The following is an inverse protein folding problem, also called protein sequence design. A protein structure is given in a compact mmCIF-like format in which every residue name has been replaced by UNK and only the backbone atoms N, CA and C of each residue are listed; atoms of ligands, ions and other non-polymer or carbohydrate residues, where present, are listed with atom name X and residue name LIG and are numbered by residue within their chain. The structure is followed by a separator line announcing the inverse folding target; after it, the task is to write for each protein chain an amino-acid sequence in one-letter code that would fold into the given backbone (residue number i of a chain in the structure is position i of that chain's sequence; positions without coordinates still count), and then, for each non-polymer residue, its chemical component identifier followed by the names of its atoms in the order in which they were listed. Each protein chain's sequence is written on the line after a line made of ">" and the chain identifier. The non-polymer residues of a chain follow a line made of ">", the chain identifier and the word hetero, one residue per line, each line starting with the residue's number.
data_IF_168191744202
#
_entry.id   IF_168191744202
#
_cell.length_a   1.000
_cell.length_b   1.000
_cell.length_c   1.000
_cell.angle_alpha   90.00
_cell.angle_beta   90.00
_cell.angle_gamma   90.00
#
_symmetry.space_group_name_H-M   'P 1'
#
loop_
_entity.id
_entity.type
_entity.pdbx_description
1 polymer ?
#
# COMPACT_ATOMS: atom_id res chain seq x y z
N UNK A 1 37.68 3.89 12.61
CA UNK A 1 37.03 3.41 13.12
C UNK A 1 35.82 3.72 12.52
N UNK A 2 34.67 2.27 12.80
CA UNK A 2 33.81 2.19 11.99
C UNK A 2 32.59 3.51 12.56
N UNK A 3 32.32 3.81 12.06
CA UNK A 3 31.25 4.94 12.32
C UNK A 3 29.71 3.85 12.75
N UNK A 4 29.34 4.04 13.92
CA UNK A 4 28.11 3.24 14.63
C UNK A 4 26.91 3.92 13.67
N UNK A 5 25.95 2.84 13.34
CA UNK A 5 24.84 3.11 12.06
C UNK A 5 23.91 4.53 12.97
N UNK A 6 23.81 5.03 12.10
CA UNK A 6 22.99 6.73 12.93
C UNK A 6 21.32 6.06 13.39
N UNK A 7 21.70 6.50 14.76
CA UNK A 7 20.42 6.61 15.57
C UNK A 7 19.44 7.66 15.72
N UNK A 8 20.31 8.71 15.40
CA UNK A 8 19.78 10.36 15.94
C UNK A 8 19.56 11.05 14.52
N UNK A 9 18.29 11.72 14.28
CA UNK A 9 17.66 11.75 12.91
C UNK A 9 18.65 13.09 12.64
N UNK A 10 18.64 12.47 11.07
CA UNK A 10 19.55 13.87 10.11
C UNK A 10 18.52 13.99 9.17
N UNK A 11 18.41 15.65 8.91
CA UNK A 11 17.65 15.70 7.33
C UNK A 11 17.92 15.08 6.40
N UNK A 12 19.86 14.73 6.13
CA UNK A 12 20.19 14.66 4.79
C UNK A 12 20.23 13.36 4.51
N UNK A 13 20.42 12.45 5.68
CA UNK A 13 20.26 10.68 5.45
C UNK A 13 18.60 10.85 5.28
N UNK A 14 17.78 11.82 5.68
CA UNK A 14 16.46 11.13 5.73
C UNK A 14 16.33 12.04 4.15
N UNK A 15 16.71 12.58 3.69
CA UNK A 15 16.37 13.06 2.20
C UNK A 15 17.11 12.10 1.33
N UNK A 16 18.63 11.53 1.60
CA UNK A 16 19.07 10.31 1.06
C UNK A 16 18.05 9.43 1.12
N UNK A 17 17.66 8.66 1.77
CA UNK A 17 16.79 7.25 2.14
C UNK A 17 15.53 7.54 1.01
N UNK A 18 15.27 9.01 1.24
CA UNK A 18 13.70 9.12 0.24
C UNK A 18 14.38 9.18 -1.29
N UNK A 19 15.77 9.64 -1.80
CA UNK A 19 16.14 9.54 -3.19
C UNK A 19 16.29 8.52 -3.78
N UNK A 20 16.83 7.18 -2.59
CA UNK A 20 16.95 6.27 -3.18
C UNK A 20 15.87 5.53 -3.70
N UNK A 21 15.03 5.63 -2.40
CA UNK A 21 13.66 4.46 -2.56
C UNK A 21 12.28 5.09 -4.00
N UNK A 22 12.52 6.88 -4.41
CA UNK A 22 12.19 7.12 -5.72
C UNK A 22 13.02 6.86 -7.25
N UNK A 23 14.32 6.60 -6.58
CA UNK A 23 15.08 5.63 -7.91
C UNK A 23 14.73 4.10 -7.57
N UNK A 24 13.90 3.29 -7.17
CA UNK A 24 13.67 1.99 -7.32
C UNK A 24 13.81 0.94 -6.01
N UNK A 25 14.90 2.12 -5.36
CA UNK A 25 15.59 0.92 -4.22
C UNK A 25 14.25 0.65 -3.09
N UNK A 26 14.61 -0.82 -2.35
CA UNK A 26 13.59 -1.27 -1.51
C UNK A 26 14.60 -0.96 -0.37
N UNK A 27 13.59 -0.08 0.91
CA UNK A 27 14.05 0.41 2.06
C UNK A 27 15.03 -0.96 2.86
N UNK A 28 14.83 -2.06 2.78
CA UNK A 28 15.89 -3.25 3.21
C UNK A 28 17.10 -2.93 2.57
N UNK A 29 17.11 -2.82 1.40
CA UNK A 29 18.07 -2.46 0.72
C UNK A 29 19.52 -1.09 1.17
N UNK A 30 18.28 -0.13 1.41
CA UNK A 30 18.99 1.05 1.73
C UNK A 30 19.54 0.76 3.15
N UNK A 31 18.72 0.24 4.10
CA UNK A 31 19.15 0.07 5.28
C UNK A 31 20.46 -1.11 5.41
N UNK A 32 20.54 -1.42 4.51
CA UNK A 32 21.80 -2.55 4.77
C UNK A 32 23.46 -1.84 4.16
N UNK A 33 23.05 -0.72 3.56
CA UNK A 33 24.48 0.58 3.50
C UNK A 33 25.16 0.86 4.66
N UNK A 34 26.11 0.75 4.03
CA UNK A 34 27.33 1.49 5.36
C UNK A 34 26.44 3.06 5.69
N UNK A 35 26.30 3.58 7.14
CA UNK A 35 26.30 4.94 7.53
C UNK A 35 24.93 5.03 7.11
N UNK A 36 23.83 4.26 6.93
CA UNK A 36 22.01 4.21 7.23
C UNK A 36 21.90 3.21 8.40
N UNK A 37 20.51 4.26 8.53
CA UNK A 37 20.15 3.65 9.78
C UNK A 37 19.40 2.09 9.69
N UNK A 38 19.03 1.67 10.57
CA UNK A 38 18.18 -0.04 10.13
C UNK A 38 16.99 0.80 10.31
N UNK A 39 15.89 -0.55 9.63
CA UNK A 39 14.90 -0.45 8.97
C UNK A 39 13.31 0.41 10.17
N UNK A 40 13.77 -0.06 11.19
CA UNK A 40 13.44 0.07 12.57
C UNK A 40 13.12 2.33 13.33
N UNK A 41 14.34 2.60 13.10
CA UNK A 41 14.66 3.44 13.20
C UNK A 41 14.07 4.36 12.05
N UNK A 42 14.25 4.27 10.84
CA UNK A 42 13.55 5.28 9.72
C UNK A 42 11.98 4.68 10.27
N UNK A 43 11.63 4.02 10.55
CA UNK A 43 10.16 4.13 11.04
C UNK A 43 9.97 4.77 12.55
N UNK A 44 10.37 4.72 13.27
CA UNK A 44 10.29 5.61 14.15
C UNK A 44 10.68 6.96 13.92
N UNK A 45 11.90 7.64 12.94
CA UNK A 45 11.65 8.72 12.30
C UNK A 45 10.31 8.92 11.88
N UNK A 46 9.47 8.63 10.82
CA UNK A 46 8.38 8.21 10.31
C UNK A 46 7.29 9.04 11.37
N UNK A 47 7.12 8.42 12.17
CA UNK A 47 6.12 8.39 13.66
C UNK A 47 6.74 9.62 14.05
N UNK A 48 7.91 10.52 14.43
CA UNK A 48 8.26 11.58 15.12
C UNK A 48 8.61 12.86 14.04
N UNK A 49 8.79 12.59 13.08
CA UNK A 49 8.80 13.61 11.97
C UNK A 49 8.20 13.68 11.29
N UNK A 50 6.99 14.70 11.63
CA UNK A 50 5.77 14.78 10.15
C UNK A 50 6.74 15.17 8.70
N UNK A 51 7.30 16.24 8.73
CA UNK A 51 8.02 16.25 7.35
C UNK A 51 8.70 15.56 6.38
N UNK A 52 9.16 14.35 7.46
CA UNK A 52 9.80 13.40 6.80
C UNK A 52 8.85 12.36 6.21
N UNK A 53 8.07 12.56 7.18
CA UNK A 53 6.79 11.58 6.95
C UNK A 53 6.04 11.84 5.50
N UNK A 54 5.72 13.17 4.87
CA UNK A 54 5.75 13.83 4.03
C UNK A 54 6.44 13.11 2.75
N UNK A 55 7.67 13.55 2.49
CA UNK A 55 8.82 13.69 1.94
C UNK A 55 9.12 12.29 1.37
N UNK A 56 8.78 10.88 2.50
CA UNK A 56 8.77 9.79 2.13
C UNK A 56 7.91 9.15 1.47
N UNK A 57 6.52 9.69 1.74
CA UNK A 57 5.57 9.01 1.27
C UNK A 57 5.42 9.60 -0.37
N UNK A 58 5.77 10.92 -0.47
CA UNK A 58 5.96 11.35 -2.18
C UNK A 58 7.33 10.28 -2.88
N UNK A 59 8.26 9.64 -1.86
CA UNK A 59 9.29 9.01 -2.63
C UNK A 59 8.91 7.97 -3.39
N UNK A 60 7.53 7.26 -2.33
CA UNK A 60 7.38 6.27 -2.36
C UNK A 60 6.05 5.93 -3.69
N UNK A 61 5.59 7.20 -3.75
CA UNK A 61 4.87 7.33 -4.81
C UNK A 61 5.61 7.79 -6.28
N UNK A 62 6.60 8.11 -6.43
CA UNK A 62 7.39 8.39 -7.24
C UNK A 62 8.64 7.12 -7.70
N UNK A 63 8.83 6.19 -6.69
CA UNK A 63 9.02 5.27 -6.87
C UNK A 63 8.48 4.36 -7.55
N UNK A 64 6.68 4.55 -7.70
CA UNK A 64 6.15 3.66 -8.43
C UNK A 64 6.29 3.66 -10.09
N UNK A 65 6.01 5.07 -10.17
CA UNK A 65 7.06 5.51 -11.43
C UNK A 65 8.25 5.07 -12.13
N UNK A 66 9.47 4.98 -11.78
CA UNK A 66 10.41 4.67 -12.12
C UNK A 66 10.84 2.92 -12.08
N UNK A 67 9.87 2.41 -11.11
CA UNK A 67 9.33 0.74 -11.35
C UNK A 67 8.51 0.91 -12.61
N UNK A 68 7.54 1.44 -13.15
CA UNK A 68 7.04 0.89 -14.38
C UNK A 68 7.91 1.74 -15.59
N UNK A 69 8.68 2.46 -15.42
CA UNK A 69 9.26 2.73 -16.85
C UNK A 69 10.58 1.70 -16.82
N UNK A 70 11.13 0.96 -15.68
CA UNK A 70 12.18 -0.39 -15.68
C UNK A 70 11.50 -1.25 -16.30
N UNK A 71 10.07 -1.09 -16.39
CA UNK A 71 9.06 -2.14 -16.50
C UNK A 71 9.90 -2.68 -18.75
N UNK A 72 9.75 -1.39 -18.99
CA UNK A 72 10.05 -1.57 -20.21
C UNK A 72 11.34 -1.55 -20.89
N UNK A 73 12.40 -1.11 -19.94
CA UNK A 73 13.72 -1.83 -20.31
C UNK A 73 13.95 -3.35 -19.89
N UNK A 74 13.28 -3.92 -19.14
CA UNK A 74 13.31 -5.26 -18.72
C UNK A 74 12.69 -6.15 -19.99
N UNK A 75 11.40 -5.56 -20.67
CA UNK A 75 10.97 -6.45 -21.51
C UNK A 75 11.98 -6.05 -22.73
N UNK A 76 12.68 -4.87 -23.40
CA UNK A 76 12.92 -5.07 -24.32
C UNK A 76 14.51 -5.34 -24.45
N UNK A 77 14.91 -5.42 -22.85
CA UNK A 77 16.38 -6.19 -22.59
C UNK A 77 16.47 -7.66 -22.64
N UNK A 78 15.02 -8.41 -22.95
CA UNK A 78 15.17 -9.79 -22.92
C UNK A 78 14.92 -10.21 -24.65
N UNK A 79 14.94 -9.25 -25.12
CA UNK A 79 14.78 -9.58 -26.58
C UNK A 79 16.22 -10.64 -27.25
N UNK A 80 15.76 -11.42 -27.56
CA UNK A 80 16.77 -12.67 -27.75
C UNK A 80 17.46 -13.55 -26.63
N UNK A 81 16.48 -13.57 -25.40
CA UNK A 81 16.52 -14.21 -24.79
C UNK A 81 16.25 -15.94 -24.70
N UNK A 82 17.04 -17.05 -24.46
CA UNK A 82 16.44 -17.93 -24.01
C UNK A 82 15.35 -18.13 -23.04
N UNK A 83 14.56 -18.98 -23.28
CA UNK A 83 13.37 -19.75 -22.37
C UNK A 83 13.24 -19.22 -21.16
N UNK A 84 14.47 -19.48 -20.30
CA UNK A 84 14.76 -18.78 -18.89
C UNK A 84 14.97 -17.71 -18.76
N UNK A 85 15.57 -17.17 -19.73
CA UNK A 85 15.98 -15.45 -19.68
C UNK A 85 14.64 -14.59 -19.97
N UNK A 86 13.50 -14.82 -20.69
CA UNK A 86 12.01 -14.69 -20.56
C UNK A 86 11.60 -14.61 -19.54
N UNK A 87 11.05 -16.26 -19.29
CA UNK A 87 10.69 -16.55 -17.87
C UNK A 87 11.07 -15.29 -16.43
N UNK A 88 12.55 -15.18 -16.06
CA UNK A 88 12.97 -14.31 -15.64
C UNK A 88 12.54 -13.31 -15.25
N UNK A 89 12.44 -12.41 -17.01
CA UNK A 89 11.97 -11.39 -17.30
C UNK A 89 10.62 -10.72 -17.25
N UNK A 90 10.02 -11.98 -17.26
CA UNK A 90 8.40 -11.96 -17.02
C UNK A 90 8.24 -11.72 -15.34
N UNK A 91 8.95 -12.70 -14.78
CA UNK A 91 8.81 -12.72 -13.10
C UNK A 91 8.86 -10.89 -12.55
N UNK A 92 10.20 -10.21 -12.88
CA UNK A 92 10.51 -8.77 -12.67
C UNK A 92 9.61 -8.24 -13.58
N UNK A 93 9.07 -7.90 -14.25
CA UNK A 93 7.84 -7.47 -14.92
C UNK A 93 7.17 -7.38 -14.00
N UNK A 94 6.20 -8.52 -13.66
CA UNK A 94 4.93 -8.79 -12.62
C UNK A 94 5.19 -8.23 -11.45
N UNK A 95 6.11 -8.41 -10.51
CA UNK A 95 6.99 -7.85 -9.50
C UNK A 95 6.69 -6.38 -9.58
N UNK A 96 7.07 -6.00 -10.40
CA UNK A 96 6.97 -4.54 -10.41
C UNK A 96 5.84 -3.46 -10.99
N UNK A 97 4.98 -4.55 -11.76
CA UNK A 97 3.70 -4.20 -12.37
C UNK A 97 2.45 -4.08 -10.72
N UNK A 98 3.17 -5.49 -9.81
CA UNK A 98 2.29 -5.53 -8.91
C UNK A 98 2.61 -4.25 -7.60
N UNK A 99 3.56 -4.22 -7.44
CA UNK A 99 4.35 -3.57 -6.46
C UNK A 99 3.79 -1.60 -7.20
N UNK A 100 3.81 -1.52 -8.01
CA UNK A 100 3.27 0.12 -8.50
C UNK A 100 2.08 0.21 -8.17
N UNK A 101 1.34 -0.98 -8.80
CA UNK A 101 -0.35 -0.43 -8.56
C UNK A 101 -0.33 -0.86 -7.18
N UNK A 102 0.15 -0.85 -6.30
CA UNK A 102 0.10 -0.59 -4.78
C UNK A 102 0.55 0.62 -4.15
N UNK A 103 1.74 1.04 -4.67
CA UNK A 103 2.23 2.13 -4.27
C UNK A 103 1.08 3.35 -4.84
N UNK A 104 1.09 3.14 -6.14
CA UNK A 104 -0.13 4.35 -6.55
C UNK A 104 -0.84 3.58 -7.54
N UNK A 105 -2.08 3.76 -6.63
CA UNK A 105 -2.99 2.50 -7.47
C UNK A 105 -4.24 3.36 -8.61
N UNK A 106 -4.48 4.99 -8.44
CA UNK A 106 -4.85 6.23 -9.08
C UNK A 106 -4.38 6.15 -10.48
N UNK A 107 -3.33 5.52 -10.28
CA UNK A 107 -2.03 5.37 -11.84
C UNK A 107 -1.92 3.98 -12.64
N UNK A 108 -2.02 3.28 -12.45
CA UNK A 108 -1.04 1.61 -11.86
C UNK A 108 -2.29 0.30 -11.42
N UNK A 109 -3.51 0.58 -10.95
CA UNK A 109 -4.57 -0.10 -10.46
C UNK A 109 -5.06 -0.52 -11.68
N UNK A 110 -5.34 -2.14 -12.59
CA UNK A 110 -6.50 -2.54 -12.99
C UNK A 110 -7.50 -1.99 -12.33
N UNK A 111 -8.50 -1.05 -13.36
CA UNK A 111 -10.06 -0.64 -12.80
C UNK A 111 -10.85 -1.28 -13.07
N UNK A 112 -11.48 -2.29 -12.24
CA UNK A 112 -12.63 -3.38 -12.89
C UNK A 112 -13.89 -2.69 -12.69
N UNK A 113 -14.14 -1.93 -14.05
CA UNK A 113 -15.52 -1.79 -13.94
C UNK A 113 -16.16 -2.64 -13.67
N UNK A 114 -16.92 -2.78 -12.66
CA UNK A 114 -18.13 -3.67 -12.31
C UNK A 114 -19.54 -2.85 -12.61
N UNK A 115 -20.37 -3.32 -13.80
CA UNK A 115 -21.60 -2.57 -14.02
C UNK A 115 -22.62 -3.25 -13.11
N UNK A 116 -23.32 -2.85 -12.10
CA UNK A 116 -24.51 -4.23 -11.62
C UNK A 116 -25.31 -3.35 -12.13
N UNK A 117 -25.92 -4.13 -12.70
CA UNK A 117 -27.26 -3.76 -13.48
C UNK A 117 -28.29 -4.66 -12.58
N UNK A 118 -29.90 -4.18 -12.36
CA UNK A 118 -30.72 -4.99 -12.50
C UNK A 118 -31.21 -6.06 -13.17
N UNK A 119 -32.26 -7.01 -13.17
CA UNK A 119 -32.90 -7.55 -14.33
C UNK A 119 -33.34 -6.76 -15.26
N UNK A 120 -32.76 -7.51 -16.53
CA UNK A 120 -33.40 -6.91 -17.91
C UNK A 120 -32.41 -5.56 -17.98
N UNK A 121 -31.03 -5.15 -16.83
CA UNK A 121 -30.34 -3.88 -17.68
C UNK A 121 -30.62 -2.58 -16.65
N UNK A 122 -31.98 -3.21 -16.45
CA UNK A 122 -32.86 -1.40 -14.93
C UNK A 122 -31.68 -1.49 -13.93
N UNK A 123 -31.95 -0.51 -13.91
CA UNK A 123 -31.02 0.16 -11.97
C UNK A 123 -31.39 -0.67 -11.18
N UNK A 124 -30.47 -1.05 -10.38
CA UNK A 124 -30.64 -1.54 -8.93
C UNK A 124 -31.37 -0.93 -8.35
N UNK A 125 -32.67 -1.55 -7.69
CA UNK A 125 -33.44 -0.57 -6.54
C UNK A 125 -32.87 -1.25 -5.18
N UNK A 126 -32.06 -0.21 -4.47
CA UNK A 126 -31.27 -0.13 -2.81
C UNK A 126 -32.64 0.14 -2.42
N UNK A 127 -33.70 -1.34 -1.90
CA UNK A 127 -34.28 -1.07 -0.79
C UNK A 127 -33.83 -0.97 0.70
N UNK A 128 -33.87 0.16 1.55
CA UNK A 128 -33.01 0.35 2.99
C UNK A 128 -34.71 0.29 3.59
N UNK A 129 -34.75 -0.68 4.58
CA UNK A 129 -35.37 -0.81 5.47
C UNK A 129 -34.52 -0.46 6.52
N UNK A 130 -35.33 0.86 7.35
CA UNK A 130 -34.86 0.70 8.40
C UNK A 130 -35.58 0.44 9.55
N UNK A 131 -35.14 -0.81 10.31
CA UNK A 131 -36.11 -1.28 11.28
C UNK A 131 -35.64 -0.33 12.90
N UNK A 132 -36.19 0.81 12.79
CA UNK A 132 -36.55 1.70 14.19
C UNK A 132 -36.96 0.95 15.00
N UNK A 133 -36.31 0.42 16.04
CA UNK A 133 -36.56 0.15 17.31
C UNK A 133 -38.14 0.82 17.49
N UNK A 134 -39.19 -0.06 17.68
CA UNK A 134 -40.52 0.49 18.46
C UNK A 134 -40.37 1.30 19.15
N UNK A 135 -41.17 2.17 19.71
CA UNK A 135 -40.96 2.99 21.31
C UNK A 135 -41.37 1.71 22.38
N UNK A 136 -40.17 1.83 22.90
CA UNK A 136 -40.72 0.84 23.91
C UNK A 136 -41.74 1.74 25.15
N UNK A 137 -43.15 1.63 25.27
CA UNK A 137 -43.82 1.79 25.77
C UNK A 137 -44.28 1.51 27.51
N UNK A 138 -43.42 0.67 27.64
CA UNK A 138 -43.59 0.14 28.67
C UNK A 138 -42.12 -0.84 29.19
N UNK A 139 -41.19 -0.24 29.92
CA UNK A 139 -39.83 -0.85 29.95
C UNK A 139 -40.05 -2.04 30.67
N UNK A 140 -40.77 -2.22 31.96
CA UNK A 140 -40.97 -3.76 32.81
C UNK A 140 -41.51 -4.88 31.72
N UNK A 141 -41.81 -4.73 30.74
CA UNK A 141 -42.48 -5.57 29.33
C UNK A 141 -41.32 -6.14 29.03
N UNK A 142 -40.80 -4.98 28.53
CA UNK A 142 -39.59 -5.39 27.98
C UNK A 142 -38.40 -5.72 28.79
N UNK A 143 -38.49 -5.72 29.74
CA UNK A 143 -37.37 -6.61 30.51
C UNK A 143 -37.43 -8.20 30.81
N UNK A 144 -39.35 -7.94 30.92
CA UNK A 144 -39.46 -9.41 30.91
C UNK A 144 -39.44 -10.15 30.16
N UNK A 145 -39.68 -9.53 28.59
CA UNK A 145 -39.59 -10.13 27.07
C UNK A 145 -37.66 -10.98 27.14
N UNK A 146 -37.20 -9.88 27.79
CA UNK A 146 -35.29 -10.35 27.61
C UNK A 146 -34.84 -10.98 28.65
N UNK A 147 -35.26 -11.01 29.62
CA UNK A 147 -34.99 -11.99 30.83
C UNK A 147 -34.40 -13.43 30.01
N UNK A 148 -33.21 -13.46 29.54
CA UNK A 148 -32.54 -14.92 29.63
C UNK A 148 -32.89 -15.92 30.65
N UNK A 149 -33.53 -16.64 30.61
CA UNK A 149 -33.73 -18.10 31.32
C UNK A 149 -32.46 -18.35 31.42
N UNK A 150 -32.31 -18.69 33.35
CA UNK A 150 -30.96 -19.46 33.46
C UNK A 150 -31.02 -20.94 33.06
N UNK A 151 -30.13 -21.74 32.55
CA UNK A 151 -29.66 -23.10 32.43
C UNK A 151 -28.15 -22.72 32.31
#
# INVERSE_FOLDING_TARGET
>A
MARGRPTTYSPDVALEICTQIAQGAPLTRICKSENMPDVATVYRWLLAHPDFCEIYTRAREDQADTLADEIIDIADGSAGENMAGVQSANLRVDARKWVAAKLKPRKYSERHFQEVTGKDGAPVELSHTFLTPMPIEDIDEWAKAHQKNPE
#
